data_IF_277282868023
#
_entry.id   IF_277282868023
#
_cell.length_a   1.000
_cell.length_b   1.000
_cell.length_c   1.000
_cell.angle_alpha   90.00
_cell.angle_beta   90.00
_cell.angle_gamma   90.00
#
_symmetry.space_group_name_H-M   'P 1'
#
loop_
_entity.id
_entity.type
_entity.pdbx_description
1 polymer ?
#
# COMPACT_ATOMS: atom_id res chain seq x y z
N UNK A 1 -8.34 1.74 15.88
CA UNK A 1 -9.76 2.25 16.41
C UNK A 1 -10.33 3.94 16.42
N UNK A 2 -8.91 4.46 16.75
CA UNK A 2 -8.89 5.90 16.88
C UNK A 2 -9.46 6.70 15.65
N UNK A 3 -9.05 6.07 14.42
CA UNK A 3 -9.50 6.81 13.16
C UNK A 3 -10.79 6.50 12.74
N UNK A 4 -11.55 5.49 13.18
CA UNK A 4 -12.83 4.88 12.86
C UNK A 4 -14.17 6.15 13.80
N UNK A 5 -13.46 6.34 15.31
CA UNK A 5 -14.04 7.90 15.77
C UNK A 5 -13.75 8.81 15.08
N UNK A 6 -13.02 9.63 14.53
CA UNK A 6 -12.93 10.77 13.93
C UNK A 6 -13.45 11.12 12.63
N UNK A 7 -13.05 9.72 11.89
CA UNK A 7 -13.45 9.77 10.17
C UNK A 7 -14.66 8.84 9.99
N UNK A 8 -15.37 8.30 11.14
CA UNK A 8 -15.77 6.75 10.50
C UNK A 8 -15.53 5.65 9.88
N UNK A 9 -14.29 5.59 9.13
CA UNK A 9 -13.26 4.26 8.46
C UNK A 9 -12.65 4.18 9.74
N UNK A 10 -12.72 2.71 8.88
CA UNK A 10 -11.42 1.86 9.80
C UNK A 10 -10.59 0.68 8.61
N UNK A 11 -10.37 1.38 7.60
CA UNK A 11 -9.56 0.61 6.68
C UNK A 11 -8.98 1.43 6.12
N UNK A 12 -7.70 1.30 5.46
CA UNK A 12 -6.58 1.63 4.60
C UNK A 12 -7.35 1.51 2.94
N UNK A 13 -7.21 2.44 2.09
CA UNK A 13 -7.70 2.41 0.75
C UNK A 13 -6.16 2.33 0.14
N UNK A 14 -6.30 1.19 -0.73
CA UNK A 14 -4.74 1.04 -2.11
C UNK A 14 -5.90 1.31 -2.93
N UNK A 15 -5.13 2.15 -4.09
CA UNK A 15 -5.04 2.40 -5.26
C UNK A 15 -4.66 0.96 -5.92
N UNK A 16 -4.52 0.32 -7.02
CA UNK A 16 -3.99 -0.17 -7.57
C UNK A 16 -4.18 -0.14 -8.94
N UNK A 17 -2.90 0.12 -9.96
CA UNK A 17 -2.98 0.73 -11.27
C UNK A 17 -2.39 -0.26 -12.12
N UNK A 18 -3.27 -0.76 -13.11
CA UNK A 18 -2.35 -2.13 -13.95
C UNK A 18 -2.55 -1.15 -15.29
N UNK A 19 -1.24 -1.33 -16.20
CA UNK A 19 -1.02 -1.17 -17.21
C UNK A 19 -1.02 -1.90 -18.40
N UNK A 20 -1.10 -1.40 -19.63
CA UNK A 20 -0.90 -2.70 -20.48
C UNK A 20 0.37 -3.86 -20.21
N UNK A 21 1.20 -3.56 -20.02
CA UNK A 21 2.41 -4.34 -19.60
C UNK A 21 2.15 -5.29 -18.35
N UNK A 22 0.94 -5.28 -17.71
CA UNK A 22 0.70 -6.31 -17.01
C UNK A 22 -0.13 -7.27 -17.76
N UNK A 23 0.57 -8.99 -16.70
CA UNK A 23 1.57 -9.28 -15.73
C UNK A 23 2.86 -9.13 -15.58
N UNK A 24 3.35 -8.89 -16.92
CA UNK A 24 4.94 -8.97 -16.84
C UNK A 24 5.71 -7.77 -16.35
N UNK A 25 4.78 -6.51 -15.63
CA UNK A 25 5.50 -5.67 -14.90
C UNK A 25 4.49 -5.43 -14.07
N UNK A 26 4.49 -5.38 -12.60
CA UNK A 26 4.24 -5.20 -11.40
C UNK A 26 2.95 -3.20 -11.43
N UNK A 27 1.88 -4.26 -11.11
CA UNK A 27 0.71 -3.20 -10.60
C UNK A 27 1.39 -2.17 -9.94
N UNK A 28 1.25 -0.57 -9.98
CA UNK A 28 1.31 0.67 -9.58
C UNK A 28 0.15 0.26 -8.36
N UNK A 29 0.68 0.36 -6.92
CA UNK A 29 0.22 0.32 -5.71
C UNK A 29 0.30 1.76 -4.75
N UNK A 30 -0.48 1.97 -4.34
CA UNK A 30 -0.50 3.25 -3.07
C UNK A 30 -1.72 3.13 -1.96
N UNK A 31 -1.28 4.30 -1.07
CA UNK A 31 -1.85 4.16 0.18
C UNK A 31 -3.34 5.55 -0.66
N UNK A 32 -4.52 5.61 -0.62
CA UNK A 32 -4.87 6.61 -0.62
C UNK A 32 -5.48 7.38 0.55
N UNK A 33 -5.98 6.32 1.51
CA UNK A 33 -6.35 7.04 2.93
C UNK A 33 -6.17 5.78 4.02
N UNK A 34 -5.64 6.29 5.05
CA UNK A 34 -5.36 7.54 5.90
C UNK A 34 -3.92 7.69 5.23
N UNK A 35 -3.41 9.25 5.43
CA UNK A 35 -1.75 9.62 5.63
C UNK A 35 -1.18 8.43 6.78
N UNK A 36 -0.31 7.60 6.05
CA UNK A 36 0.45 6.84 6.47
C UNK A 36 2.05 7.53 6.75
N UNK A 37 2.86 6.97 7.92
CA UNK A 37 3.83 7.09 8.42
C UNK A 37 4.77 6.12 8.60
N UNK A 38 5.64 5.25 8.28
CA UNK A 38 7.15 4.32 8.09
C UNK A 38 6.20 3.46 7.35
N UNK A 39 6.26 1.60 7.25
CA UNK A 39 5.43 0.82 6.62
C UNK A 39 6.27 0.83 5.46
N UNK A 40 7.18 1.63 4.66
CA UNK A 40 7.84 1.50 3.45
C UNK A 40 6.67 2.34 3.12
N UNK A 41 5.81 3.27 3.54
CA UNK A 41 4.98 4.11 2.68
C UNK A 41 5.79 5.30 2.19
N UNK A 42 5.93 5.48 0.91
CA UNK A 42 6.76 6.84 0.75
C UNK A 42 5.98 8.49 0.70
N UNK A 43 6.32 9.15 0.52
CA UNK A 43 5.55 10.78 0.43
C UNK A 43 4.85 10.86 -0.72
N UNK A 44 3.50 10.86 -0.76
CA UNK A 44 2.36 10.63 -1.69
C UNK A 44 1.75 9.07 -1.83
N UNK A 45 2.16 7.91 -1.14
CA UNK A 45 1.51 6.80 -0.39
C UNK A 45 1.87 5.68 -1.37
N UNK A 46 3.04 5.93 -2.33
CA UNK A 46 3.66 4.62 -3.29
C UNK A 46 4.50 3.74 -1.85
N UNK A 47 4.15 2.79 -1.98
CA UNK A 47 4.57 1.35 -1.00
C UNK A 47 5.75 1.36 -1.81
N UNK A 48 7.05 1.16 -1.07
CA UNK A 48 8.19 1.23 -1.61
C UNK A 48 8.51 -0.77 -1.07
N UNK A 49 8.15 -1.76 -2.34
CA UNK A 49 8.51 -2.97 -1.56
C UNK A 49 9.19 -3.65 -2.90
N UNK A 50 10.52 -4.54 -2.48
CA UNK A 50 11.18 -5.67 -3.85
C UNK A 50 10.07 -5.95 -4.71
N UNK A 51 9.35 -6.25 -4.78
CA UNK A 51 8.44 -7.18 -5.49
C UNK A 51 7.50 -6.30 -5.98
N UNK A 52 7.46 -5.42 -5.65
CA UNK A 52 6.32 -4.41 -6.73
C UNK A 52 8.00 -3.21 -7.66
N UNK A 53 8.60 -3.93 -7.69
CA UNK A 53 10.18 -3.56 -8.49
C UNK A 53 9.96 -4.40 -9.38
N UNK A 54 10.92 -3.66 -10.88
CA UNK A 54 10.96 -4.61 -11.97
C UNK A 54 11.79 -5.75 -11.98
N UNK A 55 12.64 -5.36 -10.70
CA UNK A 55 13.62 -7.00 -10.90
C UNK A 55 13.07 -7.84 -9.37
N UNK A 56 12.40 -7.29 -7.99
CA UNK A 56 11.24 -8.34 -7.79
C UNK A 56 10.03 -9.16 -8.00
N UNK A 57 9.64 -8.45 -8.97
CA UNK A 57 8.22 -8.97 -9.37
C UNK A 57 8.03 -9.90 -10.32
N UNK A 58 7.45 -11.20 -10.56
CA UNK A 58 6.88 -12.30 -10.91
C UNK A 58 5.29 -12.16 -11.40
N UNK A 59 5.60 -12.39 -12.54
CA UNK A 59 3.76 -12.32 -13.15
C UNK A 59 2.82 -13.50 -12.64
N UNK A 60 3.74 -14.94 -11.75
CA UNK A 60 3.08 -15.78 -10.86
C UNK A 60 2.38 -15.35 -9.43
N UNK A 61 2.83 -13.83 -9.09
CA UNK A 61 2.16 -13.16 -7.91
C UNK A 61 0.24 -13.04 -8.35
N UNK A 62 -0.42 -13.67 -7.42
CA UNK A 62 -1.44 -14.04 -7.30
C UNK A 62 -1.96 -12.22 -7.12
N UNK A 63 -3.34 -11.66 -6.86
CA UNK A 63 -3.61 -10.46 -6.26
C UNK A 63 -3.68 -10.28 -4.73
N UNK A 64 -3.91 -11.68 -4.79
CA UNK A 64 -5.06 -11.81 -3.29
C UNK A 64 -3.19 -11.70 -2.48
N UNK A 65 -2.01 -12.70 -2.78
CA UNK A 65 -1.34 -12.79 -2.16
C UNK A 65 -0.13 -11.42 -1.67
N UNK A 66 -0.30 -11.09 -3.15
CA UNK A 66 0.28 -9.72 -2.78
C UNK A 66 -0.50 -8.28 -2.06
N UNK A 67 -1.89 -8.08 -2.13
CA UNK A 67 -2.98 -7.62 -0.88
C UNK A 67 -2.46 -7.74 0.22
N UNK A 68 -1.86 -9.40 0.74
CA UNK A 68 -1.46 -10.03 1.69
C UNK A 68 -0.41 -9.31 2.19
N UNK A 69 0.72 -9.70 1.41
CA UNK A 69 1.87 -9.39 1.50
C UNK A 69 2.37 -7.86 2.34
N UNK A 70 1.43 -6.87 1.14
CA UNK A 70 1.32 -5.29 1.24
C UNK A 70 0.73 -5.06 3.13
N UNK A 71 -0.12 -5.94 3.56
CA UNK A 71 -1.00 -5.65 4.58
C UNK A 71 0.47 -6.29 6.07
N UNK A 72 0.91 -7.39 5.49
CA UNK A 72 2.00 -8.06 6.14
C UNK A 72 3.14 -6.83 6.64
N UNK A 73 3.59 -6.06 5.40
CA UNK A 73 4.46 -5.01 4.79
C UNK A 73 4.23 -3.85 5.82
N UNK A 74 2.89 -3.35 5.91
CA UNK A 74 3.08 -2.14 6.97
C UNK A 74 2.84 -2.72 8.00
N UNK A 75 2.61 -3.61 8.34
CA UNK A 75 2.49 -3.86 10.13
C UNK A 75 4.02 -4.43 10.38
N UNK A 76 4.65 -4.94 9.57
CA UNK A 76 6.19 -5.24 10.42
C UNK A 76 7.20 -3.72 10.31
N UNK A 77 6.77 -3.22 8.99
CA UNK A 77 7.57 -1.63 9.33
C UNK A 77 6.62 -0.72 10.23
N UNK A 78 6.16 -1.39 10.78
CA UNK A 78 5.62 -0.41 12.29
C UNK A 78 4.73 0.95 11.74
N UNK A 79 3.74 0.79 10.67
CA UNK A 79 3.26 1.84 9.73
C UNK A 79 2.11 2.18 10.97
N UNK A 80 2.40 3.81 11.10
CA UNK A 80 1.04 4.73 11.88
C UNK A 80 0.41 5.79 11.05
N UNK A 81 -0.70 5.86 11.17
CA UNK A 81 -1.61 7.05 10.71
C UNK A 81 -1.37 8.42 11.74
N UNK A 82 -1.14 9.39 10.52
CA UNK A 82 -0.45 10.58 10.90
C UNK A 82 -2.29 11.39 10.64
N UNK A 83 -2.24 11.11 12.22
CA UNK A 83 -3.55 12.56 12.60
C UNK A 83 -3.25 14.03 11.85
N UNK A 84 -4.01 14.74 11.26
CA UNK A 84 -3.27 16.12 11.21
C UNK A 84 -3.05 16.12 9.73
N UNK A 85 -2.32 15.49 8.77
CA UNK A 85 -2.01 15.28 8.22
C UNK A 85 -2.71 15.79 6.48
N UNK A 86 -2.23 16.95 5.74
CA UNK A 86 -3.46 17.29 4.69
C UNK A 86 -3.94 15.50 4.10
N UNK A 87 -4.99 16.07 3.45
CA UNK A 87 -6.10 14.45 2.64
C UNK A 87 -5.10 14.89 1.21
#
# INVERSE_FOLDING_TARGET
>A
QTYKKETGLDYILLNCTFKDSYPFEPPFIRVIQPVISAGYVLAGGAICMELLTKHGWSSAYGLESLVLQIAATLVKGKARIQFGAPK
#
